data_IF_445349147464
#
_entry.id   IF_445349147464
#
_cell.length_a   1.000
_cell.length_b   1.000
_cell.length_c   1.000
_cell.angle_alpha   90.00
_cell.angle_beta   90.00
_cell.angle_gamma   90.00
#
_symmetry.space_group_name_H-M   'P 1'
#
loop_
_entity.id
_entity.type
_entity.pdbx_description
1 polymer ?
#
# COMPACT_ATOMS: atom_id res chain seq x y z
N UNK A 1 27.27 -21.82 0.68
CA UNK A 1 26.03 -20.19 1.18
C UNK A 1 25.52 -19.81 -0.66
N UNK A 2 24.59 -19.24 0.19
CA UNK A 2 23.45 -18.89 -1.45
C UNK A 2 23.11 -17.47 -1.34
N UNK A 3 23.27 -16.90 -2.32
CA UNK A 3 22.68 -15.50 -2.31
C UNK A 3 22.14 -15.01 -3.70
N UNK A 4 21.01 -14.56 -3.36
CA UNK A 4 19.66 -14.01 -4.66
C UNK A 4 20.14 -12.61 -4.56
N UNK A 5 20.08 -12.32 -5.63
CA UNK A 5 20.10 -11.03 -6.41
C UNK A 5 18.45 -10.24 -7.17
N UNK A 6 17.38 -9.90 -6.51
CA UNK A 6 16.19 -9.89 -6.88
C UNK A 6 16.14 -8.27 -7.28
N UNK A 7 15.29 -8.00 -8.76
CA UNK A 7 14.87 -6.82 -9.58
C UNK A 7 13.60 -6.83 -10.01
N UNK A 8 13.23 -6.00 -9.40
CA UNK A 8 11.96 -5.70 -10.52
C UNK A 8 11.65 -5.74 -12.10
N UNK A 9 10.22 -5.79 -12.58
CA UNK A 9 10.18 -6.16 -14.01
C UNK A 9 9.52 -4.85 -13.83
N UNK A 10 9.76 -4.42 -15.37
CA UNK A 10 8.78 -3.31 -15.52
C UNK A 10 8.03 -3.85 -16.87
N UNK A 11 6.19 -4.09 -16.51
CA UNK A 11 5.38 -4.15 -17.46
C UNK A 11 4.56 -3.02 -17.98
N UNK A 12 4.16 -2.96 -19.04
CA UNK A 12 3.66 -2.04 -20.07
C UNK A 12 2.34 -2.44 -18.97
N UNK A 13 1.44 -1.11 -18.86
CA UNK A 13 0.39 -1.32 -18.77
C UNK A 13 -0.04 -1.27 -17.34
N UNK A 14 0.75 -1.46 -16.97
CA UNK A 14 0.72 -1.51 -14.86
C UNK A 14 0.14 -0.33 -14.07
N UNK A 15 -0.19 -0.40 -12.99
CA UNK A 15 -0.43 0.68 -12.21
C UNK A 15 0.61 1.34 -11.75
N UNK A 16 2.25 0.17 -11.51
CA UNK A 16 3.44 0.88 -11.34
C UNK A 16 3.54 1.42 -12.25
N UNK A 17 3.70 0.88 -13.48
CA UNK A 17 4.13 1.88 -14.57
C UNK A 17 3.30 3.19 -14.82
N UNK A 18 1.59 3.65 -14.29
CA UNK A 18 1.19 4.33 -14.32
C UNK A 18 1.39 5.77 -13.70
N UNK A 19 2.18 5.01 -11.71
CA UNK A 19 3.08 5.96 -11.29
C UNK A 19 4.37 6.23 -11.52
N UNK A 20 5.32 5.43 -12.36
CA UNK A 20 6.64 5.73 -12.34
C UNK A 20 6.14 7.22 -13.35
N UNK A 21 5.25 7.07 -14.66
CA UNK A 21 4.81 8.16 -15.14
C UNK A 21 4.64 9.39 -14.73
N UNK A 22 4.08 9.75 -13.92
CA UNK A 22 3.73 10.71 -13.17
C UNK A 22 4.92 11.24 -12.37
N UNK A 23 6.49 10.46 -12.31
CA UNK A 23 7.60 11.07 -11.83
C UNK A 23 8.23 11.57 -12.96
N UNK A 24 7.83 11.44 -14.06
CA UNK A 24 8.58 12.77 -15.67
C UNK A 24 9.84 11.33 -16.32
N UNK A 25 10.28 12.13 -17.11
CA UNK A 25 10.42 11.31 -18.53
C UNK A 25 12.07 11.48 -18.43
N UNK A 26 12.96 10.59 -18.60
CA UNK A 26 14.45 10.68 -18.34
C UNK A 26 15.07 10.13 -19.47
N UNK A 27 16.39 10.09 -19.87
CA UNK A 27 17.39 10.48 -20.48
C UNK A 27 17.71 8.71 -21.39
N UNK A 28 16.96 8.57 -22.11
CA UNK A 28 17.75 6.65 -22.75
C UNK A 28 19.02 6.90 -23.09
N UNK A 29 19.46 5.57 -22.58
CA UNK A 29 20.82 5.38 -22.51
C UNK A 29 21.04 3.86 -22.57
N UNK A 30 21.97 3.34 -23.89
CA UNK A 30 21.80 1.98 -23.91
C UNK A 30 22.88 1.46 -22.58
N UNK A 31 22.47 0.37 -22.11
CA UNK A 31 23.53 0.03 -21.20
C UNK A 31 24.52 -1.09 -21.81
N UNK A 32 25.49 -0.96 -21.75
CA UNK A 32 26.17 -2.30 -22.28
C UNK A 32 28.00 -2.32 -21.48
N UNK A 33 28.82 -3.00 -21.56
CA UNK A 33 30.19 -3.12 -20.68
C UNK A 33 30.79 -2.23 -20.93
N UNK A 34 30.83 -1.50 -22.12
CA UNK A 34 32.21 -0.14 -23.06
C UNK A 34 30.87 1.15 -22.42
N UNK A 35 29.59 1.40 -21.92
CA UNK A 35 29.03 2.19 -21.98
C UNK A 35 29.21 3.01 -20.55
N UNK A 36 29.98 4.54 -20.80
CA UNK A 36 29.81 5.01 -19.74
C UNK A 36 28.86 4.95 -18.70
N UNK A 37 29.36 5.14 -17.35
CA UNK A 37 28.64 5.32 -16.48
C UNK A 37 27.93 6.25 -16.66
N UNK A 38 26.47 6.51 -16.19
CA UNK A 38 25.52 7.51 -16.19
C UNK A 38 25.98 8.31 -15.02
N UNK A 39 26.08 10.10 -15.07
CA UNK A 39 26.52 10.81 -14.50
C UNK A 39 25.65 11.37 -13.66
N UNK A 40 23.76 11.46 -13.75
CA UNK A 40 22.71 11.46 -13.64
C UNK A 40 22.25 10.47 -13.29
N UNK A 41 22.03 9.76 -12.45
CA UNK A 41 21.17 8.45 -11.83
C UNK A 41 19.92 8.80 -11.61
N UNK A 42 19.79 9.94 -11.04
CA UNK A 42 18.01 10.30 -11.24
C UNK A 42 17.45 10.22 -11.72
N UNK A 43 17.90 11.53 -13.06
CA UNK A 43 17.25 11.19 -14.79
C UNK A 43 17.38 9.68 -15.51
N UNK A 44 18.55 9.01 -15.15
CA UNK A 44 18.81 7.72 -16.08
C UNK A 44 17.92 6.35 -15.65
N UNK A 45 16.98 6.80 -13.91
CA UNK A 45 16.77 5.72 -13.51
C UNK A 45 15.05 6.09 -13.62
N UNK A 46 14.70 7.44 -14.33
CA UNK A 46 13.13 7.63 -15.07
C UNK A 46 12.55 7.25 -16.01
N UNK A 47 13.84 6.42 -16.87
CA UNK A 47 13.31 5.61 -18.11
C UNK A 47 13.27 4.04 -17.60
N UNK A 48 11.98 3.68 -17.92
CA UNK A 48 12.17 2.16 -17.77
C UNK A 48 12.85 1.52 -18.62
N UNK A 49 13.39 1.63 -19.63
CA UNK A 49 14.24 0.84 -20.66
C UNK A 49 15.30 0.70 -20.07
N UNK A 50 15.93 1.84 -19.58
CA UNK A 50 17.10 1.95 -18.98
C UNK A 50 17.65 1.19 -17.89
N UNK A 51 15.82 1.22 -17.37
CA UNK A 51 16.33 0.17 -16.08
C UNK A 51 16.27 -1.41 -16.12
N UNK A 52 15.50 -1.94 -17.22
CA UNK A 52 15.28 -3.33 -17.79
C UNK A 52 16.84 -3.48 -18.67
N UNK A 53 17.19 -2.83 -19.37
CA UNK A 53 19.08 -2.88 -19.63
C UNK A 53 20.02 -3.29 -18.74
N UNK A 54 19.83 -2.50 -17.48
CA UNK A 54 20.86 -2.42 -16.52
C UNK A 54 20.63 -4.02 -15.53
N UNK A 55 19.19 -4.16 -15.17
CA UNK A 55 19.62 -5.42 -14.38
C UNK A 55 19.03 -6.74 -15.26
N UNK A 56 19.33 -6.41 -16.54
CA UNK A 56 19.75 -7.87 -17.40
C UNK A 56 21.01 -8.01 -17.63
N UNK A 57 21.84 -6.81 -17.94
CA UNK A 57 23.21 -6.72 -17.97
C UNK A 57 23.67 -7.21 -15.94
N UNK A 58 23.42 -6.60 -15.52
CA UNK A 58 23.99 -6.60 -14.34
C UNK A 58 23.32 -8.16 -14.20
N UNK A 59 22.80 -9.20 -14.29
CA UNK A 59 22.52 -10.64 -13.70
C UNK A 59 23.61 -11.25 -14.77
N UNK A 60 23.52 -10.91 -15.85
CA UNK A 60 24.48 -11.41 -16.66
C UNK A 60 25.92 -11.34 -16.09
N UNK A 61 26.41 -10.48 -15.66
CA UNK A 61 27.55 -10.37 -15.50
C UNK A 61 27.74 -10.77 -13.69
N UNK A 62 27.21 -10.80 -12.95
CA UNK A 62 26.61 -11.54 -11.52
C UNK A 62 27.49 -13.32 -12.48
N UNK A 63 25.82 -13.83 -13.03
CA UNK A 63 26.77 -15.28 -12.90
C UNK A 63 27.51 -15.48 -14.05
N UNK A 64 28.30 -14.52 -14.57
CA UNK A 64 29.29 -15.11 -15.44
C UNK A 64 30.51 -14.69 -14.35
N UNK A 65 30.48 -14.13 -13.71
CA UNK A 65 31.99 -13.86 -12.10
C UNK A 65 32.11 -15.31 -11.84
N UNK A 66 33.22 -15.68 -11.73
CA UNK A 66 33.70 -16.73 -10.65
C UNK A 66 33.92 -16.46 -9.32
N UNK A 67 32.84 -17.35 -8.85
CA UNK A 67 32.88 -17.36 -7.23
C UNK A 67 33.42 -18.48 -6.48
N UNK A 68 33.74 -18.50 -5.21
CA UNK A 68 34.55 -19.02 -4.39
C UNK A 68 33.64 -20.52 -4.36
N UNK A 69 34.50 -21.88 -4.45
CA UNK A 69 33.99 -22.91 -4.26
C UNK A 69 32.62 -23.32 -3.08
N UNK A 70 31.65 -23.77 -3.25
CA UNK A 70 30.39 -24.11 -2.52
C UNK A 70 29.19 -22.86 -2.33
N UNK A 71 29.39 -21.93 -3.09
CA UNK A 71 29.11 -20.74 -3.07
C UNK A 71 27.82 -20.45 -4.17
N UNK A 72 26.79 -20.32 -4.14
CA UNK A 72 25.71 -20.37 -4.99
C UNK A 72 25.57 -19.07 -5.33
N UNK A 73 24.92 -18.61 -6.57
CA UNK A 73 24.51 -17.40 -6.45
C UNK A 73 23.22 -17.54 -7.72
N UNK A 74 22.26 -16.66 -7.27
CA UNK A 74 20.84 -16.60 -8.24
C UNK A 74 20.63 -15.40 -8.47
N UNK A 75 20.16 -14.96 -9.95
CA UNK A 75 19.89 -13.28 -10.27
C UNK A 75 19.02 -13.28 -10.84
N UNK A 76 18.08 -12.55 -10.77
CA UNK A 76 16.47 -13.10 -11.33
C UNK A 76 17.13 -11.89 -12.72
N UNK A 77 16.17 -12.31 -13.96
CA UNK A 77 16.38 -11.77 -15.44
C UNK A 77 15.45 -11.80 -15.96
N UNK A 78 15.05 -10.52 -16.24
CA UNK A 78 13.21 -10.58 -16.20
C UNK A 78 12.29 -11.62 -15.70
N UNK A 79 11.19 -12.23 -16.26
CA UNK A 79 10.40 -13.38 -15.38
C UNK A 79 11.62 -14.53 -15.30
N UNK A 80 12.63 -14.69 -15.35
CA UNK A 80 13.68 -15.92 -15.09
C UNK A 80 14.50 -15.61 -14.14
N UNK A 81 14.81 -17.07 -13.39
CA UNK A 81 16.09 -16.54 -12.63
C UNK A 81 17.78 -17.74 -13.15
N UNK A 82 18.34 -16.54 -13.27
CA UNK A 82 20.36 -16.94 -13.66
C UNK A 82 20.58 -17.33 -12.59
N UNK A 83 21.30 -18.83 -12.75
CA UNK A 83 22.27 -18.91 -11.59
C UNK A 83 23.76 -19.33 -11.76
N UNK A 84 24.32 -19.56 -10.43
CA UNK A 84 26.05 -20.03 -11.27
C UNK A 84 26.19 -20.89 -9.17
N UNK A 85 27.19 -21.72 -9.81
CA UNK A 85 27.69 -22.44 -8.89
C UNK A 85 26.79 -23.41 -8.44
N UNK A 86 25.52 -24.08 -9.24
CA UNK A 86 24.60 -25.16 -8.88
C UNK A 86 23.62 -25.51 -9.80
N UNK A 87 23.24 -26.37 -9.65
CA UNK A 87 22.46 -26.89 -10.85
C UNK A 87 21.37 -27.14 -10.56
N UNK A 88 20.56 -26.15 -8.98
CA UNK A 88 19.46 -25.91 -9.40
C UNK A 88 18.47 -24.90 -9.71
N UNK A 89 17.51 -25.35 -10.02
CA UNK A 89 16.87 -24.13 -11.09
C UNK A 89 15.32 -23.56 -10.47
N UNK A 90 15.24 -22.80 -10.66
CA UNK A 90 14.01 -21.70 -10.26
C UNK A 90 13.09 -21.56 -11.24
N UNK A 91 11.77 -21.58 -11.06
CA UNK A 91 10.69 -21.87 -12.08
C UNK A 91 10.65 -19.45 -11.75
N UNK A 92 10.09 -20.01 -13.53
CA UNK A 92 9.94 -18.32 -14.05
C UNK A 92 8.96 -17.63 -13.09
N UNK A 93 8.96 -16.36 -12.97
CA UNK A 93 8.30 -15.38 -11.79
C UNK A 93 6.89 -14.34 -12.68
N UNK A 94 5.90 -14.35 -12.33
CA UNK A 94 5.39 -13.54 -12.72
C UNK A 94 5.59 -11.97 -12.10
N UNK A 95 5.76 -12.08 -11.33
CA UNK A 95 6.16 -10.80 -9.66
C UNK A 95 6.33 -10.07 -10.74
N UNK A 96 6.27 -8.02 -10.53
CA UNK A 96 6.59 -6.56 -11.41
C UNK A 96 7.12 -6.69 -10.26
N UNK A 97 7.23 -6.68 -9.25
CA UNK A 97 8.08 -5.96 -8.00
C UNK A 97 8.90 -6.74 -7.31
N UNK A 98 10.39 -6.41 -7.05
CA UNK A 98 11.27 -6.83 -6.34
C UNK A 98 10.77 -7.21 -4.74
N UNK A 99 10.25 -6.44 -4.06
CA UNK A 99 9.40 -6.70 -2.72
C UNK A 99 8.69 -7.93 -2.80
N UNK A 100 7.77 -8.64 -3.54
CA UNK A 100 7.05 -9.50 -3.62
C UNK A 100 8.36 -10.94 -3.58
N UNK A 101 8.72 -10.31 -5.32
CA UNK A 101 9.63 -11.59 -5.78
C UNK A 101 10.21 -12.35 -4.52
N UNK A 102 11.44 -11.28 -3.88
CA UNK A 102 11.84 -11.94 -2.72
C UNK A 102 11.35 -13.22 -1.68
N UNK A 103 10.21 -12.74 -1.23
CA UNK A 103 9.52 -13.89 -1.06
C UNK A 103 10.13 -15.22 -1.78
N UNK A 104 9.16 -15.23 -2.73
CA UNK A 104 9.69 -16.59 -3.75
C UNK A 104 11.39 -17.18 -3.55
N UNK A 105 12.00 -16.19 -3.52
CA UNK A 105 13.30 -16.83 -3.19
C UNK A 105 13.77 -16.93 -1.93
N UNK A 106 13.20 -16.32 -0.79
CA UNK A 106 13.36 -16.98 0.56
C UNK A 106 12.43 -18.27 0.40
N UNK A 107 11.82 -18.54 0.12
CA UNK A 107 11.06 -19.99 0.10
C UNK A 107 11.62 -20.89 -0.29
N UNK A 108 12.71 -20.66 -2.10
CA UNK A 108 13.12 -21.61 -2.56
C UNK A 108 14.71 -21.78 -1.59
N UNK A 109 15.12 -20.61 -1.19
CA UNK A 109 16.38 -20.77 -0.52
C UNK A 109 15.57 -21.90 0.41
N UNK A 110 14.67 -21.40 1.85
CA UNK A 110 14.68 -22.32 2.88
C UNK A 110 13.73 -23.74 2.21
N UNK A 111 13.41 -24.07 1.01
CA UNK A 111 12.64 -25.71 0.58
C UNK A 111 14.50 -26.19 -0.20
N UNK A 112 15.28 -25.93 -0.05
CA UNK A 112 16.84 -26.23 -0.39
C UNK A 112 17.42 -26.30 0.51
N UNK A 113 17.25 -26.40 1.68
CA UNK A 113 17.85 -26.68 3.21
C UNK A 113 18.19 -25.55 3.93
N UNK A 114 18.15 -24.17 3.60
CA UNK A 114 18.79 -23.35 4.19
C UNK A 114 17.99 -22.82 5.48
N UNK A 115 18.47 -22.88 6.78
CA UNK A 115 17.56 -22.37 7.67
C UNK A 115 17.93 -20.95 8.48
N UNK A 116 18.79 -20.38 8.20
CA UNK A 116 19.12 -18.54 8.21
C UNK A 116 19.15 -18.09 7.37
N UNK A 117 18.30 -17.28 6.82
CA UNK A 117 17.95 -15.87 5.71
C UNK A 117 18.07 -14.85 6.15
N UNK A 118 19.13 -14.00 5.90
CA UNK A 118 19.05 -12.52 5.36
C UNK A 118 18.33 -11.85 4.41
N UNK A 119 17.48 -11.17 4.57
CA UNK A 119 17.23 -10.25 3.61
C UNK A 119 18.04 -8.83 3.99
N UNK A 120 17.96 -7.99 2.50
CA UNK A 120 18.52 -6.91 2.86
C UNK A 120 17.92 -5.71 1.67
N UNK A 121 17.19 -5.09 2.86
CA UNK A 121 16.23 -3.76 1.71
C UNK A 121 16.75 -2.38 2.54
N UNK A 122 15.92 -1.68 1.10
CA UNK A 122 15.65 -0.24 2.20
C UNK A 122 13.91 0.06 2.05
N UNK A 123 13.40 -1.00 1.70
CA UNK A 123 11.93 -0.30 1.31
C UNK A 123 11.30 -1.10 2.72
N UNK A 124 10.00 -0.37 2.85
CA UNK A 124 9.42 -0.78 4.18
C UNK A 124 8.22 -1.94 3.64
N UNK A 125 7.83 -1.79 2.37
CA UNK A 125 7.07 -2.94 1.90
C UNK A 125 7.27 -3.98 2.21
N UNK A 126 9.04 -4.43 1.57
CA UNK A 126 9.59 -5.63 2.24
C UNK A 126 9.29 -6.20 3.07
N UNK A 127 9.57 -5.36 4.34
CA UNK A 127 9.82 -5.69 5.99
C UNK A 127 7.99 -6.57 5.89
N UNK A 128 7.08 -5.41 5.39
CA UNK A 128 5.99 -5.66 6.31
C UNK A 128 5.29 -6.90 5.38
N UNK A 129 5.30 -7.41 4.10
CA UNK A 129 5.29 -8.64 2.99
C UNK A 129 5.75 -9.66 4.27
N UNK A 130 7.55 -9.87 4.53
CA UNK A 130 7.70 -11.14 4.98
C UNK A 130 7.52 -11.10 6.74
N UNK A 131 6.77 -10.00 7.44
CA UNK A 131 5.77 -9.83 9.01
C UNK A 131 4.93 -10.97 8.78
N UNK A 132 3.87 -10.39 7.44
CA UNK A 132 2.77 -11.26 6.98
C UNK A 132 2.41 -12.28 6.51
N UNK A 133 4.01 -13.10 5.93
CA UNK A 133 4.23 -14.28 4.96
C UNK A 133 4.89 -15.02 6.50
N UNK A 134 5.25 -14.32 7.64
CA UNK A 134 6.67 -15.15 8.89
C UNK A 134 5.42 -16.50 9.14
N UNK A 135 4.73 -16.58 9.74
CA UNK A 135 3.61 -17.29 9.79
C UNK A 135 3.48 -18.75 8.98
N UNK A 136 2.75 -18.93 7.52
CA UNK A 136 3.04 -19.39 6.69
C UNK A 136 4.43 -19.92 6.48
N UNK A 137 5.53 -19.08 6.11
CA UNK A 137 7.19 -19.90 6.39
C UNK A 137 7.19 -20.65 7.28
N UNK A 138 6.95 -20.11 8.95
CA UNK A 138 7.71 -20.86 9.98
C UNK A 138 6.34 -22.47 10.18
N UNK A 139 5.15 -22.83 9.57
CA UNK A 139 4.62 -23.59 9.45
C UNK A 139 5.07 -24.81 8.66
N UNK A 140 5.29 -24.42 7.47
CA UNK A 140 6.30 -25.07 6.06
C UNK A 140 7.67 -25.29 7.09
N UNK A 141 8.49 -24.58 7.35
CA UNK A 141 9.93 -24.84 7.80
C UNK A 141 10.06 -23.84 9.30
N UNK A 142 10.10 -24.75 10.04
CA UNK A 142 9.64 -24.49 11.59
C UNK A 142 11.25 -23.91 12.27
N UNK A 143 12.44 -24.49 11.39
CA UNK A 143 14.02 -24.01 11.72
C UNK A 143 14.19 -22.44 10.89
N UNK A 144 13.32 -22.36 10.41
CA UNK A 144 13.32 -20.77 9.72
C UNK A 144 13.83 -19.75 10.60
N UNK A 145 14.83 -18.74 10.77
CA UNK A 145 15.48 -17.93 11.24
C UNK A 145 15.49 -16.96 10.06
N UNK A 146 14.66 -16.06 9.96
CA UNK A 146 14.56 -14.50 9.01
C UNK A 146 14.95 -13.74 9.67
N UNK A 147 16.03 -12.87 8.96
CA UNK A 147 16.62 -11.32 9.75
C UNK A 147 16.02 -10.80 8.08
N UNK A 148 16.08 -9.45 8.58
CA UNK A 148 16.24 -7.62 7.58
C UNK A 148 17.33 -7.35 7.82
N UNK A 149 18.60 -6.67 6.79
CA UNK A 149 19.17 -5.89 7.61
C UNK A 149 18.53 -4.83 6.19
N UNK A 150 17.75 -3.71 7.57
CA UNK A 150 17.15 -2.38 6.94
C UNK A 150 18.01 -1.38 6.94
N UNK A 151 17.37 -0.64 6.18
CA UNK A 151 18.11 0.57 5.78
C UNK A 151 19.24 1.20 5.59
N UNK A 152 19.88 2.46 5.55
CA UNK A 152 20.88 2.65 5.27
C UNK A 152 21.85 3.82 6.15
N UNK A 153 23.10 3.54 5.77
CA UNK A 153 23.81 5.02 6.87
C UNK A 153 23.96 4.72 8.13
N UNK A 154 23.60 5.96 8.56
CA UNK A 154 23.05 5.61 10.23
C UNK A 154 21.87 4.75 10.99
N UNK A 155 20.89 4.61 9.94
CA UNK A 155 19.49 4.38 10.23
C UNK A 155 19.70 2.77 9.65
N UNK A 156 20.91 2.05 9.58
CA UNK A 156 20.72 0.62 9.04
C UNK A 156 20.64 0.28 10.79
N UNK A 157 19.80 -1.45 10.57
CA UNK A 157 19.34 -2.22 11.27
C UNK A 157 18.98 -3.18 11.07
N UNK A 158 19.34 -4.42 12.05
CA UNK A 158 19.00 -5.58 11.87
C UNK A 158 17.66 -5.98 12.90
N UNK A 159 16.89 -6.59 12.22
CA UNK A 159 15.67 -6.87 12.39
C UNK A 159 15.20 -8.20 11.67
N UNK A 160 15.08 -9.07 13.06
CA UNK A 160 14.30 -10.16 13.42
C UNK A 160 13.16 -10.60 13.60
N UNK A 161 13.13 -11.41 12.14
CA UNK A 161 11.75 -11.39 12.15
C UNK A 161 10.62 -12.35 13.21
N UNK A 162 11.44 -12.92 13.24
CA UNK A 162 11.09 -14.11 14.21
C UNK A 162 10.42 -13.36 15.47
N UNK A 163 11.46 -12.73 16.15
CA UNK A 163 11.08 -11.89 17.33
C UNK A 163 9.86 -11.27 17.11
N UNK A 164 9.36 -10.38 16.07
CA UNK A 164 8.74 -9.04 15.70
C UNK A 164 7.48 -9.79 16.31
N UNK A 165 7.29 -11.08 14.88
CA UNK A 165 6.16 -11.65 14.65
C UNK A 165 5.68 -12.45 15.89
N UNK A 166 6.85 -13.07 16.61
CA UNK A 166 6.54 -13.49 18.28
C UNK A 166 5.79 -12.33 19.06
N UNK A 167 6.22 -11.46 18.94
CA UNK A 167 5.69 -10.23 19.97
C UNK A 167 4.21 -9.58 19.37
N UNK A 168 3.85 -9.77 17.82
CA UNK A 168 2.86 -9.10 17.23
C UNK A 168 1.89 -10.27 17.44
N UNK A 169 2.29 -11.71 17.39
CA UNK A 169 1.09 -12.58 17.39
C UNK A 169 0.68 -12.79 15.65
N UNK A 170 0.27 -13.80 15.70
CA UNK A 170 -0.27 -14.38 14.41
C UNK A 170 -1.22 -13.59 13.90
N UNK A 171 -2.46 -13.21 13.94
CA UNK A 171 -3.42 -12.59 13.42
C UNK A 171 -2.61 -10.73 13.11
N UNK A 172 -1.80 -10.53 14.14
CA UNK A 172 -1.90 -9.15 13.94
C UNK A 172 -0.59 -8.53 13.03
N UNK A 173 0.35 -10.08 12.63
CA UNK A 173 1.37 -10.00 12.05
C UNK A 173 1.06 -10.43 10.70
N UNK A 174 -0.19 -11.52 10.23
CA UNK A 174 -0.81 -11.66 8.89
C UNK A 174 -1.28 -10.68 8.72
N UNK A 175 -2.28 -9.43 9.14
CA UNK A 175 -3.31 -8.66 8.86
C UNK A 175 -2.03 -7.51 8.69
N UNK A 176 -1.01 -7.33 8.61
CA UNK A 176 -0.26 -6.42 8.48
C UNK A 176 0.15 -5.86 7.27
N UNK A 177 -0.10 -6.43 6.39
CA UNK A 177 0.34 -6.22 4.70
C UNK A 177 -0.55 -5.37 4.27
N UNK A 178 -2.25 -5.83 5.28
CA UNK A 178 -3.51 -5.34 4.66
C UNK A 178 -3.72 -3.81 5.21
N UNK A 179 -3.35 -3.66 6.47
CA UNK A 179 -2.87 -2.08 7.16
C UNK A 179 -2.36 -1.35 6.30
N UNK A 180 -1.34 -1.84 6.56
CA UNK A 180 -0.18 -1.11 5.36
C UNK A 180 -1.34 -0.53 4.29
N UNK A 181 -1.47 -1.04 3.11
CA UNK A 181 -2.06 -1.08 1.99
C UNK A 181 -3.11 -0.20 2.30
N UNK A 182 -3.84 -0.54 3.46
CA UNK A 182 -5.24 0.48 3.38
C UNK A 182 -5.03 1.71 4.42
N UNK A 183 -3.42 1.96 4.97
CA UNK A 183 -3.42 3.24 5.88
C UNK A 183 -2.55 4.09 4.67
N UNK A 184 -1.86 3.23 3.23
CA UNK A 184 -1.48 4.36 2.16
C UNK A 184 0.03 3.80 2.03
N UNK A 185 0.31 3.60 1.13
CA UNK A 185 1.48 2.62 0.18
C UNK A 185 1.68 3.38 -1.16
N UNK A 186 2.80 2.86 -2.21
CA UNK A 186 3.30 3.03 -3.19
C UNK A 186 1.75 3.45 -4.46
N UNK A 187 0.98 2.83 -4.29
CA UNK A 187 -0.07 2.48 -5.32
C UNK A 187 -1.67 2.55 -4.40
N UNK A 188 -2.04 3.24 -3.21
CA UNK A 188 -2.68 3.69 -2.00
C UNK A 188 -2.56 4.73 -1.64
N UNK A 189 -3.46 5.78 -1.57
CA UNK A 189 -3.08 7.15 -0.72
C UNK A 189 -3.32 6.85 0.89
N UNK A 190 -2.70 7.63 1.63
CA UNK A 190 -2.62 8.03 3.26
C UNK A 190 -4.01 8.61 3.17
N UNK A 191 -4.60 8.59 4.70
CA UNK A 191 -5.52 9.56 4.80
C UNK A 191 -5.07 10.98 5.78
N UNK A 192 -5.20 11.73 5.22
CA UNK A 192 -4.79 13.02 5.36
C UNK A 192 -4.73 13.28 6.56
N UNK A 193 -3.86 13.96 7.31
CA UNK A 193 -3.08 14.40 8.59
C UNK A 193 -2.57 12.62 9.39
N UNK A 194 -2.97 12.05 9.05
CA UNK A 194 -3.00 10.44 9.66
C UNK A 194 -1.09 9.65 9.35
N UNK A 195 -0.81 10.18 10.34
CA UNK A 195 0.26 8.69 9.96
C UNK A 195 0.31 7.73 10.66
N UNK A 196 1.55 7.01 10.04
CA UNK A 196 0.97 5.11 10.45
C UNK A 196 1.17 4.68 11.79
N UNK A 197 1.68 5.91 12.52
CA UNK A 197 1.99 5.80 14.54
C UNK A 197 0.33 6.05 14.93
N UNK A 198 -0.50 7.03 14.36
CA UNK A 198 -1.34 7.51 15.13
C UNK A 198 -2.63 6.43 14.75
N UNK A 199 -2.42 5.87 13.00
CA UNK A 199 -3.68 4.61 12.80
C UNK A 199 -3.03 3.25 13.34
N UNK A 200 -2.19 3.20 14.18
CA UNK A 200 -1.62 1.67 14.52
C UNK A 200 -1.80 1.80 16.06
N UNK A 201 -1.71 3.42 16.73
CA UNK A 201 -3.20 3.23 18.21
C UNK A 201 -4.04 3.50 17.84
N UNK A 202 -4.78 4.10 16.54
CA UNK A 202 -6.00 3.45 16.35
C UNK A 202 -6.72 2.00 16.32
N UNK A 203 -5.85 1.12 15.80
CA UNK A 203 -6.19 0.00 15.44
C UNK A 203 -5.83 -0.66 17.39
N UNK A 204 -5.05 -0.24 18.06
CA UNK A 204 -5.28 -0.44 19.60
C UNK A 204 -6.17 -0.35 20.32
N UNK A 205 -7.25 0.63 19.77
CA UNK A 205 -8.08 1.12 20.33
C UNK A 205 -9.33 0.19 19.54
N UNK A 206 -9.52 0.09 18.51
CA UNK A 206 -10.67 -1.10 17.84
C UNK A 206 -9.62 -2.22 17.09
N UNK A 207 -9.87 -2.91 18.08
CA UNK A 207 -8.55 -4.66 17.37
C UNK A 207 -9.96 -5.60 16.52
N UNK A 208 -11.22 -5.17 16.81
CA UNK A 208 -12.06 -6.33 15.77
C UNK A 208 -11.69 -5.91 14.68
N UNK A 209 -11.35 -4.90 14.01
CA UNK A 209 -10.75 -4.57 12.46
C UNK A 209 -10.06 -5.71 12.25
N UNK A 210 -9.30 -6.30 12.78
CA UNK A 210 -8.11 -7.51 12.77
C UNK A 210 -8.60 -8.07 12.64
N UNK A 211 -10.48 -8.68 12.46
CA UNK A 211 -11.27 -10.08 11.55
C UNK A 211 -11.18 -9.67 9.95
N UNK A 212 -11.55 -8.22 9.89
CA UNK A 212 -11.77 -7.60 8.37
C UNK A 212 -10.11 -7.52 7.78
N UNK A 213 -9.16 -7.38 7.82
CA UNK A 213 -8.07 -7.58 7.62
C UNK A 213 -7.39 -8.86 7.60
N UNK A 214 -7.83 -9.68 8.46
CA UNK A 214 -7.25 -11.51 7.88
C UNK A 214 -8.41 -11.74 7.04
N UNK A 215 -9.81 -11.82 6.99
CA UNK A 215 -9.99 -11.83 6.06
C UNK A 215 -9.52 -11.28 4.24
N UNK A 216 -9.34 -10.37 4.19
CA UNK A 216 -8.66 -10.21 3.20
C UNK A 216 -7.82 -10.47 2.98
N UNK A 217 -6.99 -10.91 3.84
CA UNK A 217 -5.88 -12.29 3.37
C UNK A 217 -5.79 -13.33 3.20
N UNK A 218 -6.87 -14.27 3.55
CA UNK A 218 -7.44 -15.26 3.32
C UNK A 218 -8.07 -15.38 1.92
N UNK A 219 -8.65 -14.16 1.32
CA UNK A 219 -9.72 -14.07 0.32
C UNK A 219 -8.91 -12.76 -0.78
N UNK A 220 -7.77 -12.84 -1.12
CA UNK A 220 -7.33 -12.14 -1.82
C UNK A 220 -7.94 -11.45 -3.08
N UNK A 221 -7.64 -10.26 -3.21
CA UNK A 221 -8.53 -9.80 -4.34
C UNK A 221 -10.39 -9.61 -4.52
N UNK A 222 -10.60 -9.95 -2.99
CA UNK A 222 -12.33 -10.28 -2.32
C UNK A 222 -12.91 -8.83 -3.03
N UNK A 223 -13.98 -8.84 -4.03
CA UNK A 223 -14.88 -7.71 -3.72
C UNK A 223 -15.59 -7.46 -3.12
N UNK A 224 -15.58 -6.26 -2.39
CA UNK A 224 -16.24 -5.53 -0.96
C UNK A 224 -17.01 -4.21 -1.53
N UNK A 225 -18.05 -4.80 -0.98
CA UNK A 225 -19.53 -3.70 -1.51
C UNK A 225 -19.21 -3.69 0.03
N UNK A 226 -20.41 -1.75 0.08
CA UNK A 226 -21.05 -1.31 1.38
C UNK A 226 -21.64 -1.95 2.29
N UNK A 227 -21.85 -3.02 1.93
CA UNK A 227 -22.83 -4.13 2.81
C UNK A 227 -22.68 -5.07 3.20
N UNK A 228 -21.07 -5.55 2.65
CA UNK A 228 -20.10 -6.23 3.35
C UNK A 228 -19.87 -6.13 4.81
N UNK A 229 -19.66 -6.93 5.42
CA UNK A 229 -19.27 -6.74 7.25
C UNK A 229 -17.46 -6.41 7.40
N UNK A 230 -16.93 -6.98 6.72
CA UNK A 230 -15.65 -6.60 6.35
C UNK A 230 -15.38 -4.73 6.08
N UNK A 231 -16.33 -4.39 5.42
CA UNK A 231 -16.46 -3.05 4.84
C UNK A 231 -16.62 -2.37 5.95
N UNK A 232 -17.43 -2.80 6.96
CA UNK A 232 -18.66 -2.09 7.70
C UNK A 232 -17.31 -1.65 8.84
N UNK A 233 -16.32 -2.92 8.78
CA UNK A 233 -15.68 -2.78 9.98
C UNK A 233 -14.43 -1.87 9.94
N UNK A 234 -13.65 -1.79 8.27
CA UNK A 234 -13.17 -0.77 8.05
C UNK A 234 -13.70 0.54 8.11
N UNK A 235 -14.98 0.91 7.93
CA UNK A 235 -15.83 2.25 7.46
C UNK A 235 -15.58 3.02 9.75
N UNK A 236 -15.84 1.72 10.31
CA UNK A 236 -15.62 1.87 11.77
C UNK A 236 -14.14 2.51 12.14
N UNK A 237 -13.10 1.48 11.77
CA UNK A 237 -12.07 1.52 11.73
C UNK A 237 -11.46 2.96 11.36
N UNK A 238 -12.25 3.50 10.00
CA UNK A 238 -12.00 4.90 9.85
C UNK A 238 -11.98 5.80 10.66
N UNK A 239 -13.50 5.82 11.06
CA UNK A 239 -14.16 7.26 12.20
C UNK A 239 -13.27 7.03 12.87
N UNK A 240 -12.49 5.89 13.83
CA UNK A 240 -11.55 5.79 14.83
C UNK A 240 -10.24 6.56 14.63
N UNK A 241 -10.00 6.38 13.59
CA UNK A 241 -8.47 7.19 12.81
C UNK A 241 -9.10 8.69 12.92
N UNK A 242 -9.78 8.77 12.66
CA UNK A 242 -9.84 10.48 12.83
C UNK A 242 -10.35 10.70 14.28
N UNK A 243 -11.26 9.86 14.94
CA UNK A 243 -11.79 10.10 16.13
C UNK A 243 -11.77 9.05 17.34
N UNK A 244 -10.95 8.68 17.68
CA UNK A 244 -10.78 7.44 18.35
C UNK A 244 -11.93 7.59 19.86
N UNK A 245 -12.94 8.74 20.28
CA UNK A 245 -14.23 8.54 20.97
C UNK A 245 -15.21 8.27 20.62
N UNK A 246 -15.33 8.42 19.15
CA UNK A 246 -16.41 8.61 18.67
C UNK A 246 -17.29 7.26 18.61
N UNK A 247 -18.43 7.31 19.17
CA UNK A 247 -19.45 5.64 18.76
C UNK A 247 -19.77 5.62 17.37
N UNK A 248 -19.64 6.47 16.77
CA UNK A 248 -20.13 6.16 15.20
C UNK A 248 -19.74 5.59 14.55
N UNK A 249 -20.41 4.46 13.53
CA UNK A 249 -20.00 3.28 12.91
C UNK A 249 -19.55 4.01 11.38
N UNK A 250 -20.59 5.35 11.29
CA UNK A 250 -20.20 5.26 9.61
C UNK A 250 -19.67 6.33 9.39
N UNK A 251 -18.83 6.77 8.33
CA UNK A 251 -17.92 7.48 8.29
C UNK A 251 -18.66 9.03 7.86
N UNK A 252 -19.95 9.22 7.06
CA UNK A 252 -20.92 9.81 6.60
C UNK A 252 -21.50 10.41 7.80
N UNK A 253 -22.12 9.80 8.94
CA UNK A 253 -22.11 10.57 10.34
C UNK A 253 -21.06 11.03 11.14
N UNK A 254 -20.08 10.25 10.93
CA UNK A 254 -18.61 11.04 11.72
C UNK A 254 -18.13 12.41 11.00
N UNK A 255 -18.21 12.24 9.49
CA UNK A 255 -17.74 13.46 8.75
C UNK A 255 -18.62 15.20 9.22
N UNK A 256 -20.35 14.55 9.71
CA UNK A 256 -21.63 15.31 9.89
C UNK A 256 -20.75 15.97 11.43
N UNK A 257 -20.70 14.95 12.18
CA UNK A 257 -20.61 15.32 13.67
C UNK A 257 -19.21 16.42 13.90
N UNK A 258 -17.97 15.59 13.21
CA UNK A 258 -16.79 16.41 13.62
C UNK A 258 -16.74 17.80 12.47
N UNK A 259 -17.45 18.07 11.56
CA UNK A 259 -17.60 19.22 10.72
C UNK A 259 -18.44 20.65 11.20
N UNK A 260 -20.10 19.84 12.00
CA UNK A 260 -20.54 20.69 12.61
C UNK A 260 -20.42 20.68 13.88
N UNK A 261 -20.08 19.85 15.09
CA UNK A 261 -19.94 19.73 16.30
C UNK A 261 -18.75 20.22 17.16
N UNK A 262 -17.74 19.85 15.77
CA UNK A 262 -16.12 20.08 16.36
C UNK A 262 -15.42 20.73 15.77
N UNK A 263 -16.08 21.53 14.54
CA UNK A 263 -15.75 22.54 13.91
C UNK A 263 -14.55 22.24 13.12
N UNK A 264 -13.87 21.06 12.70
CA UNK A 264 -13.11 20.42 11.97
C UNK A 264 -12.88 20.99 10.67
N UNK A 265 -11.93 21.62 9.74
CA UNK A 265 -11.79 21.86 8.33
C UNK A 265 -12.39 20.27 7.13
N UNK A 266 -12.82 20.14 5.96
CA UNK A 266 -12.84 19.47 5.38
C UNK A 266 -12.22 18.54 4.85
N UNK A 267 -10.68 19.40 5.22
CA UNK A 267 -9.44 18.00 5.07
C UNK A 267 -9.10 17.15 6.51
N UNK A 268 -9.84 17.56 7.62
CA UNK A 268 -9.18 17.03 9.03
C UNK A 268 -10.85 16.14 9.37
N UNK A 269 -11.92 16.03 8.07
CA UNK A 269 -12.66 14.92 8.49
C UNK A 269 -12.51 13.39 7.37
N UNK A 270 -12.82 12.28 8.09
CA UNK A 270 -12.39 11.19 7.18
C UNK A 270 -13.31 11.45 5.67
N UNK A 271 -12.82 10.44 4.81
CA UNK A 271 -13.85 10.57 3.28
C UNK A 271 -15.52 10.14 3.24
N UNK A 272 -15.83 10.21 2.25
CA UNK A 272 -17.49 10.40 2.04
C UNK A 272 -17.00 8.69 2.08
N UNK A 273 -18.09 7.80 2.35
CA UNK A 273 -18.65 6.13 2.37
C UNK A 273 -17.94 5.91 0.94
N UNK A 274 -18.48 6.69 0.01
CA UNK A 274 -18.43 5.98 -1.51
C UNK A 274 -17.17 6.63 -1.79
N UNK A 275 -16.19 7.47 -1.35
CA UNK A 275 -14.73 6.99 -1.64
C UNK A 275 -13.88 6.54 -0.48
N UNK A 276 -13.88 6.05 0.54
CA UNK A 276 -13.68 5.18 1.50
C UNK A 276 -14.47 4.03 0.66
N UNK A 277 -15.27 3.18 0.05
CA UNK A 277 -15.28 2.04 -0.45
C UNK A 277 -14.08 1.99 -2.03
N UNK A 278 -14.01 3.02 -2.76
CA UNK A 278 -13.31 2.89 -3.44
C UNK A 278 -11.49 3.05 -3.31
N UNK A 279 -11.41 3.67 -2.22
CA UNK A 279 -10.18 3.41 -1.41
C UNK A 279 -9.46 1.83 -1.10
N UNK A 280 -10.79 1.64 -0.16
CA UNK A 280 -11.11 -0.22 0.30
C UNK A 280 -10.52 -0.74 -0.76
N UNK A 281 -11.04 -0.86 -1.97
CA UNK A 281 -11.04 -1.73 -3.26
C UNK A 281 -9.35 -1.72 -3.79
N UNK A 282 -9.03 -0.78 -3.67
CA UNK A 282 -7.62 -0.63 -4.01
C UNK A 282 -6.45 -0.83 -3.15
N UNK A 283 -6.98 -1.00 -1.84
CA UNK A 283 -6.08 -1.29 -1.03
C UNK A 283 -5.71 -3.15 -0.65
N UNK A 284 -7.20 -3.41 -0.69
CA UNK A 284 -7.71 -4.51 -1.05
C UNK A 284 -6.89 -5.51 -2.43
N UNK A 285 -6.85 -5.07 -3.54
CA UNK A 285 -6.29 -5.71 -4.29
C UNK A 285 -4.09 -5.04 -4.68
N UNK A 286 -4.09 -4.42 -3.89
CA UNK A 286 -2.84 -4.05 -3.14
C UNK A 286 -2.17 -5.35 -2.53
N UNK A 287 -2.68 -5.33 -1.21
CA UNK A 287 -3.25 -6.76 -0.47
C UNK A 287 -3.19 -8.01 -0.86
N UNK A 288 -3.65 -8.32 -2.20
CA UNK A 288 -4.08 -9.31 -2.99
C UNK A 288 -2.59 -9.86 -3.87
N UNK A 289 -1.99 -9.13 -3.94
CA UNK A 289 -0.55 -9.03 -4.53
C UNK A 289 -0.06 -9.21 -3.67
N UNK A 290 0.19 -8.89 -2.56
CA UNK A 290 1.07 -8.98 -1.47
C UNK A 290 0.89 -10.57 -0.61
N UNK A 291 -0.16 -10.86 -0.27
CA UNK A 291 -0.52 -12.34 0.43
C UNK A 291 -0.72 -13.45 -0.62
N UNK A 292 -0.43 -13.17 -1.87
CA UNK A 292 -0.34 -14.51 -2.65
C UNK A 292 0.68 -14.22 -3.14
N UNK A 293 2.29 -13.63 -2.47
CA UNK A 293 3.65 -13.55 -2.90
C UNK A 293 4.56 -14.71 -2.44
N UNK A 294 4.01 -15.76 -2.14
CA UNK A 294 4.59 -17.15 -2.01
C UNK A 294 4.65 -18.17 -3.38
N UNK A 295 3.74 -17.89 -4.35
CA UNK A 295 3.17 -18.28 -5.74
C UNK A 295 4.09 -17.37 -6.79
N UNK A 296 5.01 -18.58 -7.07
CA UNK A 296 5.74 -17.61 -8.14
C UNK A 296 4.69 -16.55 -9.41
N UNK A 297 3.82 -18.06 -10.01
CA UNK A 297 3.15 -17.53 -10.74
C UNK A 297 1.69 -16.60 -9.82
N UNK A 298 1.44 -15.50 -9.71
CA UNK A 298 0.31 -15.14 -9.11
C UNK A 298 -1.19 -14.86 -9.41
N UNK A 299 -1.06 -14.99 -11.08
CA UNK A 299 -1.79 -14.64 -12.20
C UNK A 299 -2.93 -13.58 -11.21
N UNK A 300 -2.37 -12.09 -11.53
CA UNK A 300 -2.90 -10.89 -10.63
C UNK A 300 -4.26 -10.84 -11.50
N UNK A 301 -5.41 -10.60 -10.98
CA UNK A 301 -6.26 -9.78 -12.15
C UNK A 301 -6.64 -8.34 -12.24
N UNK A 302 -6.81 -8.15 -13.43
CA UNK A 302 -7.59 -6.81 -13.64
C UNK A 302 -7.52 -5.81 -12.71
N UNK A 303 -6.86 -4.49 -12.70
CA UNK A 303 -7.14 -3.52 -12.31
C UNK A 303 -8.93 -2.72 -12.10
N UNK A 304 -8.71 -2.78 -12.85
CA UNK A 304 -10.58 -2.68 -13.42
C UNK A 304 -11.54 -2.81 -12.61
N UNK A 305 -11.92 -1.72 -12.04
CA UNK A 305 -13.69 -1.67 -11.29
C UNK A 305 -13.01 -2.00 -9.66
N UNK A 306 -11.32 -2.40 -9.52
CA UNK A 306 -10.98 -3.05 -7.93
C UNK A 306 -10.34 -1.24 -7.31
N UNK A 307 -11.36 -0.39 -7.96
CA UNK A 307 -10.84 1.37 -7.58
C UNK A 307 -9.93 1.73 -8.66
N UNK A 308 -9.43 1.00 -9.55
CA UNK A 308 -8.73 1.86 -10.57
C UNK A 308 -9.59 1.69 -11.97
N UNK A 309 -9.66 2.55 -13.08
CA UNK A 309 -9.82 2.73 -14.10
C UNK A 309 -8.90 2.37 -15.21
N UNK A 310 -9.17 2.41 -16.36
CA UNK A 310 -7.85 2.22 -17.94
C UNK A 310 -8.56 4.44 -18.20
N UNK A 311 -7.12 4.82 -18.33
CA UNK A 311 -7.39 6.32 -18.89
C UNK A 311 -7.36 5.66 -20.91
N UNK A 312 -8.86 5.93 -21.36
CA UNK A 312 -8.77 5.49 -22.74
C UNK A 312 -7.74 6.29 -23.87
N UNK A 313 -7.60 7.67 -23.26
CA UNK A 313 -6.37 8.61 -23.67
C UNK A 313 -4.97 8.62 -23.76
N UNK A 314 -5.07 8.74 -22.15
CA UNK A 314 -3.48 7.96 -21.66
C UNK A 314 -2.86 6.82 -21.43
N UNK A 315 -3.77 5.60 -22.15
CA UNK A 315 -3.38 4.53 -21.45
C UNK A 315 -3.11 3.79 -20.59
N UNK A 316 -2.64 4.81 -19.11
CA UNK A 316 -2.33 4.68 -17.84
C UNK A 316 -3.39 4.60 -16.69
N UNK A 317 -3.41 3.53 -16.05
CA UNK A 317 -4.19 3.38 -14.92
C UNK A 317 -4.51 4.67 -13.91
N UNK A 318 -5.71 5.05 -13.83
CA UNK A 318 -6.01 6.43 -13.02
C UNK A 318 -7.14 5.56 -12.01
N UNK A 319 -6.63 6.44 -10.95
CA UNK A 319 -7.88 5.71 -9.46
C UNK A 319 -9.26 6.35 -9.59
N UNK A 320 -10.00 5.41 -9.32
CA UNK A 320 -11.54 5.96 -9.05
C UNK A 320 -11.36 6.50 -7.88
N UNK A 321 -11.60 7.98 -7.58
CA UNK A 321 -11.58 8.48 -6.48
C UNK A 321 -13.15 8.37 -5.55
N UNK A 322 -14.52 8.67 -6.30
CA UNK A 322 -15.79 8.42 -6.31
C UNK A 322 -17.06 7.93 -7.16
N UNK A 323 -17.81 7.46 -6.94
CA UNK A 323 -19.32 7.29 -7.42
C UNK A 323 -19.70 8.46 -7.64
N UNK A 324 -19.80 9.60 -6.55
CA UNK A 324 -20.63 10.85 -6.52
C UNK A 324 -19.76 12.32 -7.14
N UNK A 325 -20.63 12.70 -7.73
CA UNK A 325 -20.53 14.37 -7.74
C UNK A 325 -19.22 14.71 -6.90
N UNK A 326 -18.57 15.69 -7.48
CA UNK A 326 -17.80 16.36 -6.94
C UNK A 326 -18.83 17.41 -6.07
N UNK A 327 -18.43 17.59 -4.32
CA UNK A 327 -19.36 18.38 -3.52
C UNK A 327 -19.41 19.84 -3.91
N UNK A 328 -18.23 20.52 -4.40
CA UNK A 328 -18.57 21.82 -5.37
C UNK A 328 -19.28 21.64 -6.34
N UNK A 329 -19.91 20.53 -6.94
CA UNK A 329 -21.06 20.74 -7.91
C UNK A 329 -22.43 20.72 -7.15
N UNK A 330 -22.38 20.19 -5.96
CA UNK A 330 -23.30 19.98 -5.43
C UNK A 330 -23.78 20.73 -3.99
N UNK A 331 -23.19 21.25 -3.59
CA UNK A 331 -22.98 22.37 -2.27
C UNK A 331 -22.70 23.98 -2.28
N UNK A 332 -23.78 24.67 -2.84
CA UNK A 332 -24.18 26.10 -2.77
C UNK A 332 -24.64 26.17 -0.81
N UNK A 333 -24.56 25.11 0.28
CA UNK A 333 -25.37 25.35 1.11
C UNK A 333 -24.54 25.36 2.27
N UNK A 334 -23.03 25.75 2.31
CA UNK A 334 -22.60 25.88 3.27
C UNK A 334 -22.39 27.55 3.96
N UNK A 335 -23.34 28.15 4.05
CA UNK A 335 -24.18 29.58 4.71
C UNK A 335 -23.93 29.21 6.22
N UNK A 336 -22.96 29.14 7.08
CA UNK A 336 -23.49 29.26 8.49
C UNK A 336 -23.74 30.80 8.91
N UNK A 337 -23.88 30.99 10.03
CA UNK A 337 -24.46 31.75 10.98
C UNK A 337 -23.92 32.22 12.43
N UNK A 338 -22.73 33.27 12.38
CA UNK A 338 -22.96 33.02 13.86
C UNK A 338 -23.31 33.75 14.94
N UNK A 339 -24.87 33.61 14.89
CA UNK A 339 -25.71 34.61 15.44
C UNK A 339 -25.75 33.89 16.69
N UNK A 340 -25.86 34.35 17.79
CA UNK A 340 -25.74 34.21 19.24
C UNK A 340 -27.01 34.73 20.24
N UNK A 341 -28.47 35.12 19.17
CA UNK A 341 -29.38 35.75 19.73
C UNK A 341 -30.23 34.29 20.28
N UNK A 342 -30.87 34.78 21.48
CA UNK A 342 -31.96 33.60 21.96
C UNK A 342 -33.67 34.06 21.41
N UNK A 343 -33.50 35.15 20.71
CA UNK A 343 -34.84 35.49 20.05
C UNK A 343 -34.78 35.72 18.50
N UNK A 344 -33.99 34.80 17.75
CA UNK A 344 -33.63 34.56 16.78
C UNK A 344 -33.03 35.16 15.54
N UNK A 345 -32.81 34.81 14.36
CA UNK A 345 -31.50 35.20 13.13
C UNK A 345 -32.25 36.71 12.68
N UNK A 346 -31.68 37.83 12.80
CA UNK A 346 -32.22 38.83 12.40
C UNK A 346 -31.67 39.46 10.92
N UNK A 347 -31.84 40.88 10.43
CA UNK A 347 -31.60 40.91 8.95
C UNK A 347 -29.94 40.96 8.93
N UNK A 348 -28.99 40.80 9.69
CA UNK A 348 -27.12 40.71 9.68
C UNK A 348 -27.07 38.89 9.70
N UNK A 349 -28.12 38.30 9.71
CA UNK A 349 -27.80 36.74 9.74
C UNK A 349 -26.89 36.52 8.20
N UNK A 350 -26.02 35.86 8.15
CA UNK A 350 -25.34 35.23 6.83
C UNK A 350 -26.63 34.73 5.79
N UNK A 351 -26.85 33.16 6.80
CA UNK A 351 -28.29 32.31 6.60
C UNK A 351 -29.57 33.35 5.83
N UNK A 352 -29.72 34.20 6.74
CA UNK A 352 -31.51 34.84 6.02
C UNK A 352 -30.65 36.08 4.88
N UNK A 353 -29.39 36.56 4.53
CA UNK A 353 -29.07 37.27 3.37
C UNK A 353 -28.65 36.41 2.14
N UNK A 354 -28.62 35.16 2.41
CA UNK A 354 -27.99 34.10 1.35
C UNK A 354 -29.57 33.93 0.86
N UNK A 355 -30.62 34.06 1.38
CA UNK A 355 -32.43 33.59 1.76
C UNK A 355 -32.41 31.95 1.75
N UNK A 356 -31.38 31.78 3.08
CA UNK A 356 -31.65 29.87 3.54
C UNK A 356 -31.93 29.44 4.99
N UNK A 357 -32.98 28.81 5.50
CA UNK A 357 -32.95 28.05 6.43
C UNK A 357 -31.70 28.16 7.42
N UNK A 358 -31.51 28.23 8.86
CA UNK A 358 -30.42 28.46 9.84
C UNK A 358 -30.32 26.78 9.97
N UNK A 359 -29.06 26.12 9.33
CA UNK A 359 -28.49 24.64 9.54
C UNK A 359 -27.96 24.45 10.87
N UNK A 360 -27.69 23.29 11.20
CA UNK A 360 -26.85 22.49 12.08
C UNK A 360 -25.42 23.12 12.25
N UNK A 361 -25.04 23.97 11.01
CA UNK A 361 -23.73 24.54 11.52
C UNK A 361 -23.84 25.61 11.43
N UNK A 362 -25.29 26.31 12.10
CA UNK A 362 -25.27 27.57 12.37
C UNK A 362 -25.22 27.44 14.04
N UNK A 363 -24.28 28.36 14.95
CA UNK A 363 -24.39 28.63 16.14
C UNK A 363 -25.63 29.49 17.31
N UNK A 364 -26.44 29.26 15.96
CA UNK A 364 -27.62 29.56 16.71
C UNK A 364 -29.09 28.51 16.77
N UNK A 365 -30.02 28.77 17.85
CA UNK A 365 -30.61 27.95 17.97
C UNK A 365 -32.19 27.93 17.05
N UNK A 366 -31.99 28.79 16.09
CA UNK A 366 -33.27 29.37 15.46
C UNK A 366 -33.86 27.88 14.78
N UNK A 367 -35.25 27.89 14.67
CA UNK A 367 -35.51 26.97 14.31
C UNK A 367 -35.11 26.38 12.57
N UNK A 368 -34.77 24.96 12.31
CA UNK A 368 -34.05 24.42 11.41
C UNK A 368 -34.65 24.20 10.34
#
# INVERSE_FOLDING_TARGET
MRVDVVWDRYLDNSIKESTREKRGKGVRRKVAGQTKVPGNWPDFLRDPTNKVELFQFLSEKIVSTTFPDGKQVFATSGASVVCSGTDHSMPPCDHEEADTRIVVHLQDALESGCTTCLVRTVDTDVLVILIGKYHFLASKYPSADIWVAFGSGKNFLFLHINAICSTLGKEKSTALPVFHSFTGCDTTSSFFGKGKKSVWEAWGAYTEVTDAFNFIVEHPHAQITVDCQEFQMLERFTVVIYDKTSPLVSVNEARKELFCQKNRTMENIPPTQQALLQHTKRAVYQAGIWTTCHQAQQQTPTAEGCGWTLDAETKSWVPVWSSQPAAAKAVSELVKCACKSAAGCGGRCSCKKASWKCTELCSCKCEK
#
